data_IF_724018937204
#
_entry.id   IF_724018937204
#
_cell.length_a   1.000
_cell.length_b   1.000
_cell.length_c   1.000
_cell.angle_alpha   90.00
_cell.angle_beta   90.00
_cell.angle_gamma   90.00
#
_symmetry.space_group_name_H-M   'P 1'
#
loop_
_entity.id
_entity.type
_entity.pdbx_description
1 polymer ?
#
# COMPACT_ATOMS: atom_id res chain seq x y z
N UNK A 1 -2.35 11.71 -30.00
CA UNK A 1 -1.57 11.85 -29.22
C UNK A 1 -1.27 11.03 -27.80
N UNK A 2 -0.90 10.11 -27.70
CA UNK A 2 -1.08 9.67 -26.21
C UNK A 2 -0.85 10.10 -25.18
N UNK A 3 -1.50 10.17 -23.74
CA UNK A 3 -1.80 10.47 -22.49
C UNK A 3 -0.17 10.58 -22.28
N UNK A 4 0.85 11.69 -22.39
CA UNK A 4 1.60 11.27 -21.54
C UNK A 4 2.08 10.85 -20.24
N UNK A 5 2.88 9.48 -19.83
CA UNK A 5 3.32 8.78 -19.23
C UNK A 5 2.89 9.24 -17.58
N UNK A 6 1.85 8.86 -16.61
CA UNK A 6 1.53 9.40 -15.94
C UNK A 6 2.70 9.49 -14.97
N UNK A 7 2.46 10.47 -13.88
CA UNK A 7 4.46 10.74 -12.86
C UNK A 7 3.74 9.53 -12.25
N UNK A 8 5.01 9.08 -11.96
CA UNK A 8 5.15 7.96 -10.46
C UNK A 8 6.19 8.40 -9.46
N UNK A 9 5.79 8.15 -8.24
CA UNK A 9 6.81 8.24 -7.69
C UNK A 9 8.09 7.38 -7.58
N UNK A 10 9.31 8.08 -7.15
CA UNK A 10 10.91 7.52 -7.81
C UNK A 10 11.08 6.17 -6.83
N UNK A 11 10.25 6.67 -5.58
CA UNK A 11 10.94 6.36 -4.35
C UNK A 11 9.98 4.53 -3.86
N UNK A 12 8.83 4.81 -4.63
CA UNK A 12 7.67 3.65 -3.92
C UNK A 12 7.72 2.68 -3.95
N UNK A 13 8.91 1.77 -4.96
CA UNK A 13 9.24 0.62 -4.57
C UNK A 13 9.95 -0.15 -3.28
N UNK A 14 10.96 0.87 -3.02
CA UNK A 14 11.50 0.92 -1.99
C UNK A 14 11.06 1.17 -0.61
N UNK A 15 10.07 1.70 -0.62
CA UNK A 15 9.26 1.73 0.24
C UNK A 15 7.69 0.70 0.27
N UNK A 16 7.51 0.37 -0.08
CA UNK A 16 6.86 -0.85 -0.11
C UNK A 16 7.67 -2.41 -0.06
N UNK A 17 8.86 -2.83 -0.19
CA UNK A 17 9.90 -3.38 0.43
C UNK A 17 10.40 -3.34 1.60
N UNK A 18 10.80 -2.01 2.00
CA UNK A 18 11.11 -2.00 3.38
C UNK A 18 9.82 -2.35 4.32
N UNK A 19 8.92 -1.75 4.33
CA UNK A 19 7.88 -2.21 5.06
C UNK A 19 7.27 -3.61 5.45
N UNK A 20 7.51 -4.65 4.20
CA UNK A 20 7.98 -5.71 3.84
C UNK A 20 9.08 -6.61 4.93
N UNK A 21 10.02 -5.74 4.89
CA UNK A 21 11.41 -6.16 5.38
C UNK A 21 11.14 -5.57 7.02
N UNK A 22 10.92 -4.73 7.33
CA UNK A 22 10.55 -4.33 8.73
C UNK A 22 9.76 -5.32 9.40
N UNK A 23 8.83 -5.70 8.56
CA UNK A 23 7.72 -6.81 9.28
C UNK A 23 8.16 -8.13 9.23
N UNK A 24 9.27 -8.21 8.99
CA UNK A 24 9.98 -9.50 8.45
C UNK A 24 9.32 -10.74 7.67
N UNK A 25 8.27 -10.21 7.01
CA UNK A 25 7.75 -11.04 6.18
C UNK A 25 7.85 -11.56 4.86
N UNK A 26 7.82 -13.32 4.17
CA UNK A 26 8.03 -13.16 2.82
C UNK A 26 7.12 -12.32 1.98
N UNK A 27 7.45 -12.31 0.56
CA UNK A 27 6.27 -11.93 -0.36
C UNK A 27 5.12 -12.33 -0.44
N UNK A 28 4.78 -13.84 -0.35
CA UNK A 28 3.94 -14.65 -0.31
C UNK A 28 3.24 -14.16 1.61
N UNK A 29 3.80 -14.36 2.40
CA UNK A 29 2.62 -13.63 3.87
C UNK A 29 2.34 -12.36 3.81
N UNK A 30 3.16 -11.26 2.98
CA UNK A 30 2.93 -10.03 2.77
C UNK A 30 1.23 -9.97 2.12
N UNK A 31 1.53 -10.66 1.30
CA UNK A 31 -0.38 -10.68 0.90
C UNK A 31 -1.36 -11.13 1.53
N UNK A 32 -1.05 -12.40 2.22
CA UNK A 32 -1.72 -12.82 3.28
C UNK A 32 -1.66 -11.53 4.57
N UNK A 33 -1.13 -10.70 4.93
CA UNK A 33 -1.21 -9.48 5.46
C UNK A 33 -1.39 -8.46 5.10
N UNK A 34 -1.84 -8.01 3.80
CA UNK A 34 -2.97 -7.21 3.14
C UNK A 34 -4.07 -7.63 2.98
N UNK A 35 -3.98 -9.46 3.07
CA UNK A 35 -5.37 -9.52 2.83
C UNK A 35 -6.06 -9.88 1.38
N UNK A 36 -5.04 -10.34 0.68
CA UNK A 36 -5.71 -10.01 -0.78
C UNK A 36 -4.87 -11.45 -1.48
N UNK A 37 -4.88 -12.80 -0.65
CA UNK A 37 -4.87 -14.14 -1.25
C UNK A 37 -4.99 -13.89 -2.56
N UNK A 38 -6.22 -14.08 -2.39
CA UNK A 38 -7.84 -14.56 -3.90
C UNK A 38 -6.61 -13.37 -5.15
N UNK A 39 -6.49 -12.21 -4.83
CA UNK A 39 -6.25 -11.08 -5.63
C UNK A 39 -4.87 -11.15 -6.24
N UNK A 40 -3.32 -11.34 -5.55
CA UNK A 40 -2.26 -10.75 -5.47
C UNK A 40 -1.33 -12.34 -5.61
N UNK A 41 -0.09 -12.52 -6.62
CA UNK A 41 0.26 -13.39 -6.34
C UNK A 41 1.94 -12.87 -6.22
N UNK A 42 2.56 -13.64 -5.49
CA UNK A 42 4.29 -13.35 -5.07
C UNK A 42 4.83 -12.47 -6.41
N UNK A 43 4.36 -13.29 -7.60
CA UNK A 43 5.41 -12.19 -8.75
C UNK A 43 4.64 -10.49 -9.21
N UNK A 44 3.18 -10.57 -8.51
CA UNK A 44 2.97 -9.27 -8.94
C UNK A 44 3.60 -8.08 -7.43
N UNK A 45 3.91 -8.71 -5.97
CA UNK A 45 4.86 -8.26 -4.99
C UNK A 45 6.11 -8.11 -5.69
N UNK A 46 6.52 -8.64 -6.22
CA UNK A 46 7.93 -8.88 -6.81
C UNK A 46 7.94 -7.55 -7.84
N UNK A 47 7.22 -7.33 -8.44
CA UNK A 47 7.42 -6.15 -9.40
C UNK A 47 6.44 -5.10 -8.93
N UNK A 48 5.64 -4.70 -7.77
CA UNK A 48 5.87 -3.60 -7.02
C UNK A 48 6.99 -3.28 -6.34
N UNK A 49 7.56 -4.28 -5.42
CA UNK A 49 8.69 -3.81 -4.72
C UNK A 49 10.13 -3.75 -5.76
N UNK A 50 10.12 -3.78 -7.09
CA UNK A 50 11.04 -3.93 -8.30
C UNK A 50 10.82 -2.39 -8.88
N UNK A 51 9.31 -2.00 -8.76
CA UNK A 51 8.70 -0.78 -9.42
C UNK A 51 8.71 -0.92 -10.56
N UNK A 52 8.63 -2.43 -11.04
CA UNK A 52 8.05 -2.74 -12.79
C UNK A 52 6.70 -2.56 -12.71
N UNK A 53 6.06 -2.77 -11.78
CA UNK A 53 4.72 -2.10 -11.73
C UNK A 53 4.53 -1.44 -10.75
N UNK A 54 3.08 -0.41 -10.68
CA UNK A 54 2.16 0.34 -9.75
C UNK A 54 1.56 -0.05 -9.03
N UNK A 55 1.46 -0.64 -7.28
CA UNK A 55 0.15 -0.67 -7.22
C UNK A 55 -0.97 -0.31 -7.17
N UNK A 56 -2.18 -0.85 -7.23
CA UNK A 56 -3.46 0.26 -7.24
C UNK A 56 -3.59 0.79 -6.09
N UNK A 57 -4.58 1.94 -6.19
CA UNK A 57 -4.65 2.92 -5.00
C UNK A 57 -4.92 1.90 -3.77
N UNK A 58 -5.83 0.61 -3.90
CA UNK A 58 -6.34 0.12 -2.93
C UNK A 58 -5.27 -0.64 -2.22
N UNK A 59 -4.59 -1.13 -2.94
CA UNK A 59 -3.16 -2.23 -2.50
C UNK A 59 -2.30 -1.12 -1.88
N UNK A 60 -2.27 -0.04 -1.91
CA UNK A 60 -1.00 0.99 -1.56
C UNK A 60 -1.70 1.65 -0.09
N UNK A 61 -2.90 1.77 0.15
CA UNK A 61 -3.85 2.15 0.97
C UNK A 61 -3.27 1.13 2.08
N UNK A 62 -3.77 -0.19 1.61
CA UNK A 62 -3.02 -1.73 2.34
C UNK A 62 -1.91 -1.79 3.20
N UNK A 63 -1.05 -1.48 2.24
CA UNK A 63 0.58 -0.72 2.86
C UNK A 63 0.71 -0.53 3.46
N UNK A 64 -0.13 0.93 3.38
CA UNK A 64 0.13 1.74 4.57
C UNK A 64 -0.64 1.42 5.97
N UNK A 65 -1.54 1.04 5.76
CA UNK A 65 -2.29 0.41 7.23
C UNK A 65 -1.57 -0.57 7.81
N UNK A 66 -0.54 -1.57 7.37
CA UNK A 66 0.00 -2.65 7.53
C UNK A 66 1.36 -1.71 8.04
N UNK A 67 1.88 -0.63 7.70
CA UNK A 67 3.30 0.43 8.15
C UNK A 67 2.63 1.09 9.39
N UNK A 68 0.92 0.87 9.53
CA UNK A 68 1.01 2.38 9.67
C UNK A 68 1.17 3.55 9.88
N UNK A 69 1.04 3.75 8.55
CA UNK A 69 1.97 5.11 8.24
C UNK A 69 0.75 5.44 7.11
N UNK A 70 0.69 6.80 7.31
CA UNK A 70 0.15 7.59 6.06
C UNK A 70 0.71 7.00 4.43
N UNK A 71 -0.50 7.04 3.66
CA UNK A 71 -0.80 6.73 2.00
C UNK A 71 0.54 7.80 1.82
N UNK A 72 0.31 9.14 2.09
CA UNK A 72 0.80 10.45 1.87
C UNK A 72 3.36 9.69 1.99
N UNK A 73 3.09 9.23 2.79
CA UNK A 73 4.72 8.81 2.99
C UNK A 73 4.92 7.68 2.14
N UNK A 74 4.39 6.74 1.39
CA UNK A 74 4.47 6.43 0.58
C UNK A 74 4.27 6.72 -0.95
N UNK A 75 3.55 8.27 -1.62
CA UNK A 75 3.61 8.72 -2.74
C UNK A 75 4.62 9.50 -2.79
N UNK A 76 4.69 10.36 -1.63
CA UNK A 76 5.67 11.43 -1.56
C UNK A 76 6.90 11.12 -1.15
N UNK A 77 7.69 11.65 -2.65
CA UNK A 77 9.20 11.46 -2.67
C UNK A 77 10.18 12.07 -1.47
N UNK A 78 9.68 13.23 -1.25
CA UNK A 78 9.89 14.25 -0.51
C UNK A 78 10.18 13.35 1.44
N UNK A 79 9.29 12.44 1.36
CA UNK A 79 9.19 11.68 2.62
C UNK A 79 10.00 10.87 2.48
N UNK A 80 10.45 10.50 3.94
CA UNK A 80 10.81 8.84 4.12
C UNK A 80 10.18 8.46 4.86
N UNK A 81 10.00 6.79 5.21
CA UNK A 81 9.61 6.05 6.21
C UNK A 81 10.06 6.01 7.76
N UNK A 82 9.36 5.88 8.43
CA UNK A 82 9.77 5.96 9.76
C UNK A 82 10.65 4.75 10.46
N UNK A 83 11.51 5.04 10.86
CA UNK A 83 13.00 3.89 11.53
C UNK A 83 12.25 2.76 12.08
N UNK A 84 11.17 2.83 12.73
CA UNK A 84 10.30 1.87 13.45
C UNK A 84 8.99 1.69 12.79
N UNK A 85 8.65 0.20 12.12
CA UNK A 85 7.46 -0.08 11.97
C UNK A 85 6.73 -1.39 12.47
N UNK A 86 5.83 -0.84 12.92
CA UNK A 86 4.46 -0.06 12.54
C UNK A 86 4.68 0.95 13.15
N UNK A 87 4.47 2.67 12.73
CA UNK A 87 4.93 3.55 13.16
C UNK A 87 3.45 4.42 14.52
N UNK A 88 3.67 5.58 14.61
CA UNK A 88 2.44 5.91 15.27
C UNK A 88 1.42 6.77 14.19
N UNK A 89 0.09 6.62 14.56
CA UNK A 89 -0.31 6.86 13.50
C UNK A 89 -0.84 7.99 13.40
N UNK A 90 -0.86 8.41 12.04
CA UNK A 90 -2.00 10.06 11.35
C UNK A 90 -3.49 9.86 11.38
N UNK A 91 -4.10 11.05 11.53
CA UNK A 91 -5.55 10.72 11.81
C UNK A 91 -5.66 9.72 10.80
N UNK A 92 -6.45 8.98 11.08
CA UNK A 92 -7.29 8.26 10.28
C UNK A 92 -8.80 8.46 9.42
N UNK A 93 -9.18 9.76 9.80
CA UNK A 93 -10.32 10.66 9.34
C UNK A 93 -11.36 9.94 9.84
N UNK A 94 -12.31 10.33 9.43
CA UNK A 94 -13.92 10.02 9.81
C UNK A 94 -14.39 8.51 9.24
N UNK A 95 -14.24 7.93 9.86
CA UNK A 95 -15.66 6.81 9.14
C UNK A 95 -17.52 6.89 8.88
N UNK A 96 -17.00 6.69 7.56
CA UNK A 96 -18.50 7.25 6.95
C UNK A 96 -19.39 6.17 7.66
N UNK A 97 -20.44 6.46 8.28
CA UNK A 97 -21.78 5.52 8.47
C UNK A 97 -21.53 5.03 7.78
N UNK A 98 -22.10 3.26 7.95
CA UNK A 98 -22.54 2.41 6.48
C UNK A 98 -23.90 3.11 6.26
N UNK A 99 -24.24 3.44 5.44
CA UNK A 99 -25.48 3.44 4.34
C UNK A 99 -26.22 2.44 4.75
N UNK A 100 -26.88 2.50 5.32
CA UNK A 100 -28.06 1.22 5.40
C UNK A 100 -28.55 0.64 4.24
N UNK A 101 -28.18 -0.14 3.32
CA UNK A 101 -28.13 -0.96 2.78
C UNK A 101 -29.66 -1.69 2.76
N UNK A 102 -30.98 -0.45 1.74
CA UNK A 102 -32.06 -0.60 1.86
C UNK A 102 -32.10 -2.31 0.74
N UNK A 103 -31.95 -3.41 1.74
CA UNK A 103 -32.71 -4.68 1.13
C UNK A 103 -34.29 -4.23 0.54
N UNK A 104 -34.05 -3.80 -0.58
CA UNK A 104 -35.67 -4.23 -1.33
C UNK A 104 -35.99 -5.44 -1.66
N UNK A 105 -36.78 -6.06 -1.05
CA UNK A 105 -37.46 -7.37 -1.41
C UNK A 105 -37.93 -7.61 -2.22
#
# INVERSE_FOLDING_TARGET
>A
MGQSSRPRPTHLAEKLLTIREALQLSQNEMISRLGLNDELTQARISAYERGVREPPLLVLLKYARVGNVSVEALIDDDLNLPQTLPASPKSEGIKRKAASRNTTK
#
